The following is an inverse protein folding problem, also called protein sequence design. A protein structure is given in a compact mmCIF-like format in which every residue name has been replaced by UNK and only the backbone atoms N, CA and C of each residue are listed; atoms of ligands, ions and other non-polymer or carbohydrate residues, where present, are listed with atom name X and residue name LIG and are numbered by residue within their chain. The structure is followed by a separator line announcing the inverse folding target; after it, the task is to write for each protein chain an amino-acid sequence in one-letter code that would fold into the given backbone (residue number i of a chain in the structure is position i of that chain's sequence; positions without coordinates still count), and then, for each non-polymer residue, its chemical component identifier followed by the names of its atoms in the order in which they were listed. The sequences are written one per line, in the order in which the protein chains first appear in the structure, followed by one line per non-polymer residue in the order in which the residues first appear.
data_IF_955984678370
#
_entry.id   IF_955984678370
#
_cell.length_a   1.000
_cell.length_b   1.000
_cell.length_c   1.000
_cell.angle_alpha   90.00
_cell.angle_beta   90.00
_cell.angle_gamma   90.00
#
_symmetry.space_group_name_H-M   'P 1'
#
loop_
_entity.id
_entity.type
_entity.pdbx_description
1 polymer ?
#
# COMPACT_ATOMS: atom_id res chain seq x y z
N UNK A 1 -9.23 14.67 -20.46
CA UNK A 1 -8.74 14.20 -19.25
C UNK A 1 -7.39 14.49 -18.83
N UNK A 2 -6.74 14.10 -19.63
CA UNK A 2 -4.98 14.13 -19.13
C UNK A 2 -4.22 15.37 -20.14
N UNK A 3 -5.15 15.86 -21.24
CA UNK A 3 -4.47 17.42 -21.40
C UNK A 3 -5.02 18.39 -20.32
N UNK A 4 -6.00 18.62 -20.21
CA UNK A 4 -6.60 19.03 -19.04
C UNK A 4 -5.70 19.46 -17.20
N UNK A 5 -5.28 17.79 -17.24
CA UNK A 5 -4.44 17.91 -16.32
C UNK A 5 -2.71 18.94 -16.34
N UNK A 6 -2.74 17.77 -17.28
CA UNK A 6 -1.62 18.65 -17.67
C UNK A 6 -1.34 20.24 -18.13
N UNK A 7 -2.45 20.67 -18.73
CA UNK A 7 -2.32 22.06 -18.48
C UNK A 7 -2.33 22.54 -16.90
N UNK A 8 -3.40 22.37 -16.45
CA UNK A 8 -3.82 22.81 -14.69
C UNK A 8 -2.29 22.33 -13.87
N UNK A 9 -1.78 21.54 -14.52
CA UNK A 9 -0.66 21.47 -13.40
C UNK A 9 0.77 21.64 -14.06
N UNK A 10 0.79 22.21 -15.21
CA UNK A 10 1.81 23.13 -15.77
C UNK A 10 2.92 22.03 -16.06
N UNK A 11 2.41 20.50 -16.28
CA UNK A 11 3.35 19.57 -16.85
C UNK A 11 3.55 19.54 -18.10
N UNK A 12 5.02 19.80 -18.64
CA UNK A 12 5.14 19.68 -20.09
C UNK A 12 5.66 18.35 -20.75
N UNK A 13 6.18 17.45 -20.13
CA UNK A 13 6.11 16.05 -20.20
C UNK A 13 5.50 15.38 -20.09
N UNK A 14 4.65 14.49 -20.94
CA UNK A 14 3.42 13.79 -21.24
C UNK A 14 3.74 12.45 -20.87
N UNK A 15 5.20 11.55 -21.15
CA UNK A 15 5.75 10.06 -21.29
C UNK A 15 5.94 10.49 -19.79
N UNK A 16 6.59 11.31 -18.71
CA UNK A 16 7.24 11.42 -17.59
C UNK A 16 5.86 11.40 -16.67
N UNK A 17 4.71 12.38 -16.89
CA UNK A 17 3.36 12.57 -16.19
C UNK A 17 2.74 11.19 -16.40
N UNK A 18 2.78 10.11 -17.17
CA UNK A 18 2.08 9.26 -17.49
C UNK A 18 2.56 8.12 -16.38
N UNK A 19 3.91 8.36 -16.28
CA UNK A 19 4.71 7.35 -15.76
C UNK A 19 4.38 7.78 -14.09
N UNK A 20 4.20 9.05 -14.11
CA UNK A 20 3.61 9.40 -12.70
C UNK A 20 2.36 9.20 -11.85
N UNK A 21 1.78 9.00 -12.91
CA UNK A 21 0.17 8.44 -13.16
C UNK A 21 -0.01 7.02 -12.53
N UNK A 22 0.62 6.34 -13.65
CA UNK A 22 0.79 4.59 -13.31
C UNK A 22 1.39 4.76 -12.07
N UNK A 23 2.42 5.07 -11.46
CA UNK A 23 2.90 4.45 -10.69
C UNK A 23 2.02 4.77 -9.45
N UNK A 24 1.43 6.14 -9.42
CA UNK A 24 0.35 6.30 -7.96
C UNK A 24 -0.45 5.42 -8.52
N UNK A 25 -1.40 4.81 -9.43
CA UNK A 25 -2.02 4.54 -9.77
C UNK A 25 -1.81 2.63 -8.89
N UNK A 26 -1.04 2.28 -9.65
CA UNK A 26 -0.35 0.80 -9.18
C UNK A 26 -0.01 0.35 -7.72
N UNK A 27 0.43 1.69 -7.07
CA UNK A 27 0.50 1.82 -5.68
C UNK A 27 -0.29 1.63 -4.77
N UNK A 28 -1.63 2.57 -5.24
CA UNK A 28 -2.71 2.35 -4.51
C UNK A 28 -3.52 0.88 -4.22
N UNK A 29 -3.50 0.20 -5.40
CA UNK A 29 -3.83 -1.10 -6.25
C UNK A 29 -3.09 -1.82 -4.92
N UNK A 30 -1.79 -1.87 -5.12
CA UNK A 30 -1.00 -2.90 -4.70
C UNK A 30 -1.76 -3.13 -2.61
N UNK A 31 -1.51 -1.13 -2.33
CA UNK A 31 -2.26 -1.35 -0.98
C UNK A 31 -3.63 -1.95 -0.91
N UNK A 32 -4.33 -1.62 -1.47
CA UNK A 32 -5.86 -2.22 -1.94
C UNK A 32 -5.93 -3.59 -1.15
N UNK A 33 -5.39 -4.58 -2.29
CA UNK A 33 -4.90 -5.57 -2.35
C UNK A 33 -4.78 -6.23 -0.65
N UNK A 34 -3.08 -5.65 -0.29
CA UNK A 34 -2.76 -5.99 0.93
C UNK A 34 -3.62 -5.79 1.73
N UNK A 35 -3.79 -4.41 2.27
CA UNK A 35 -4.77 -3.88 3.28
C UNK A 35 -5.91 -5.27 3.20
N UNK A 36 -6.91 -5.66 2.73
CA UNK A 36 -8.13 -6.42 2.20
C UNK A 36 -7.33 -7.92 2.83
N UNK A 37 -5.91 -8.26 2.14
CA UNK A 37 -5.08 -9.83 2.67
C UNK A 37 -4.78 -9.75 4.37
N UNK A 38 -4.69 -8.49 4.73
CA UNK A 38 -4.30 -8.29 6.47
C UNK A 38 -5.75 -8.46 7.19
N UNK A 39 -6.81 -7.65 6.44
CA UNK A 39 -8.12 -7.38 7.40
C UNK A 39 -8.53 -9.24 7.14
N UNK A 40 -8.65 -10.13 5.95
CA UNK A 40 -8.93 -11.25 6.04
C UNK A 40 -7.73 -12.13 6.75
N UNK A 41 -7.10 -11.70 7.24
CA UNK A 41 -6.13 -13.22 8.36
C UNK A 41 -5.53 -13.49 7.33
N UNK A 42 -5.28 -13.78 6.04
CA UNK A 42 -4.81 -14.01 5.28
C UNK A 42 -3.05 -14.10 5.10
N UNK A 43 -2.62 -12.46 5.99
CA UNK A 43 -1.58 -11.94 6.02
C UNK A 43 -1.43 -11.45 7.38
N UNK A 44 0.23 -11.00 7.57
CA UNK A 44 0.75 -10.22 8.48
C UNK A 44 0.81 -8.51 8.40
N UNK A 45 0.38 -7.78 9.05
CA UNK A 45 0.86 -6.29 8.75
C UNK A 45 2.19 -6.43 7.98
N UNK A 46 3.53 -6.95 8.69
CA UNK A 46 4.56 -7.31 8.38
C UNK A 46 4.61 -7.99 7.23
N UNK A 47 4.93 -8.60 6.72
CA UNK A 47 5.14 -9.50 5.30
C UNK A 47 4.51 -8.72 4.79
N UNK A 48 2.70 -7.94 4.61
CA UNK A 48 2.42 -7.31 3.82
C UNK A 48 3.46 -5.75 3.33
N UNK A 49 3.74 -5.37 4.42
CA UNK A 49 4.96 -4.31 4.22
C UNK A 49 5.99 -4.72 3.38
N UNK A 50 6.57 -5.55 3.73
CA UNK A 50 7.65 -6.25 2.73
C UNK A 50 7.31 -6.36 1.73
N UNK A 51 6.08 -6.89 1.31
CA UNK A 51 5.82 -7.21 -0.47
C UNK A 51 5.81 -5.78 -0.75
N UNK A 52 4.86 -4.59 -0.28
CA UNK A 52 4.89 -3.61 -0.78
C UNK A 52 6.10 -2.77 -0.93
N UNK A 53 7.33 -3.17 -0.70
CA UNK A 53 8.53 -2.55 0.20
C UNK A 53 8.70 -0.97 1.20
N UNK A 54 7.84 -1.07 1.53
CA UNK A 54 7.34 0.17 3.08
C UNK A 54 7.93 -0.63 4.26
N UNK A 55 7.89 0.58 4.44
CA UNK A 55 7.90 0.19 6.64
C UNK A 55 6.49 -0.62 7.09
N UNK A 56 6.90 -0.72 8.16
CA UNK A 56 5.71 -1.51 8.92
C UNK A 56 5.03 -0.77 9.75
N UNK A 57 5.79 0.82 9.77
CA UNK A 57 4.52 2.08 10.00
C UNK A 57 4.03 2.44 8.81
N UNK A 58 4.73 2.27 7.83
CA UNK A 58 3.79 3.32 6.13
C UNK A 58 2.57 2.02 6.36
N UNK A 59 2.93 1.27 6.32
CA UNK A 59 1.68 -0.47 6.43
C UNK A 59 0.70 -0.04 7.24
N UNK A 60 0.90 0.08 8.67
CA UNK A 60 -0.06 0.63 9.80
C UNK A 60 -1.16 1.78 9.35
N UNK A 61 -0.07 2.73 8.47
CA UNK A 61 -1.06 3.85 8.50
C UNK A 61 -1.97 3.38 7.45
N UNK A 62 -1.37 2.89 6.43
CA UNK A 62 -2.43 2.51 5.10
C UNK A 62 -4.05 1.59 5.71
N UNK A 63 -3.40 0.47 6.50
CA UNK A 63 -4.38 -0.19 7.40
C UNK A 63 -5.42 0.92 7.97
N UNK A 64 -4.93 1.48 8.42
CA UNK A 64 -5.90 2.78 9.46
C UNK A 64 -6.77 3.63 8.69
N UNK A 65 -6.24 3.84 7.91
CA UNK A 65 -6.81 4.96 6.84
C UNK A 65 -7.89 3.98 6.12
N UNK A 66 -7.77 3.12 5.76
CA UNK A 66 -8.85 2.15 5.00
C UNK A 66 -9.42 1.05 6.56
N UNK A 67 -9.76 1.36 7.63
CA UNK A 67 -10.83 1.39 8.58
C UNK A 67 -10.47 -0.61 8.82
N UNK A 68 -9.50 -0.98 8.92
CA UNK A 68 -9.01 -2.22 8.81
C UNK A 68 -7.69 -2.47 10.00
N UNK A 69 -8.83 -3.10 10.94
CA UNK A 69 -7.99 -3.54 12.26
C UNK A 69 -6.82 -4.27 12.33
N UNK A 70 -6.00 -4.39 11.63
CA UNK A 70 -4.88 -5.16 10.85
C UNK A 70 -4.07 -5.72 12.33
N UNK A 71 -4.16 -5.21 13.47
CA UNK A 71 -3.06 -5.96 15.01
C UNK A 71 -3.97 -6.18 15.85
N UNK A 72 -4.66 -7.73 15.94
CA UNK A 72 -5.20 -8.17 16.85
C UNK A 72 -4.03 -8.92 17.50
N UNK A 73 -4.41 -9.90 18.55
CA UNK A 73 -3.43 -10.54 19.34
C UNK A 73 -2.66 -11.80 18.03
N UNK A 74 -3.67 -12.34 17.17
CA UNK A 74 -3.32 -13.65 15.75
C UNK A 74 -2.57 -12.43 15.42
N UNK A 75 -2.12 -11.52 15.11
CA UNK A 75 -1.37 -10.91 13.89
C UNK A 75 0.17 -10.59 14.96
N UNK A 76 0.06 -10.30 16.29
CA UNK A 76 1.19 -10.27 16.82
C UNK A 76 2.14 -11.88 16.94
N UNK A 77 1.16 -12.96 16.73
CA UNK A 77 1.48 -14.16 17.18
C UNK A 77 1.98 -14.82 15.64
N UNK A 78 1.59 -14.30 14.58
CA UNK A 78 2.08 -14.59 12.98
C UNK A 78 3.62 -13.85 13.10
N UNK A 79 3.32 -12.52 13.13
CA UNK A 79 5.05 -11.75 13.11
C UNK A 79 5.47 -12.23 13.83
N UNK A 80 5.77 -12.56 15.26
CA UNK A 80 6.51 -13.70 15.98
C UNK A 80 7.30 -14.71 15.19
N UNK A 81 6.01 -15.25 14.97
CA UNK A 81 6.47 -16.07 14.47
C UNK A 81 7.35 -16.04 12.95
N UNK A 82 6.60 -15.23 12.03
CA UNK A 82 7.49 -14.89 10.83
C UNK A 82 9.34 -14.52 11.37
N UNK A 83 9.40 -14.02 12.69
CA UNK A 83 11.08 -13.68 13.12
C UNK A 83 11.94 -15.13 13.24
N UNK A 84 11.05 -16.04 13.27
CA UNK A 84 11.79 -17.17 13.76
C UNK A 84 11.61 -18.13 12.82
N UNK A 85 11.33 -18.19 11.45
CA UNK A 85 11.09 -19.08 10.78
C UNK A 85 12.06 -18.51 9.45
#
# INVERSE_FOLDING_TARGET
KLSFLMAKLKKKDKSSYIRQLLEKSLTEEIFEVLCNQVGEKNTSAWKAAEIAGVSLRKMMEELKKRNISGYDEQAILEDIKYAFD
#
